data_IF_735981781165
#
_entry.id   IF_735981781165
#
_cell.length_a   1.000
_cell.length_b   1.000
_cell.length_c   1.000
_cell.angle_alpha   90.00
_cell.angle_beta   90.00
_cell.angle_gamma   90.00
#
_symmetry.space_group_name_H-M   'P 1'
#
loop_
_entity.id
_entity.type
_entity.pdbx_description
1 polymer ?
#
# COMPACT_ATOMS: atom_id res chain seq x y z
N UNK A 1 8.04 29.74 -18.69
CA UNK A 1 8.81 28.57 -18.69
C UNK A 1 7.84 27.79 -16.77
N UNK A 2 6.42 27.88 -16.74
CA UNK A 2 6.29 26.94 -15.36
C UNK A 2 7.19 26.01 -15.22
N UNK A 3 8.21 25.82 -14.32
CA UNK A 3 8.87 24.68 -13.86
C UNK A 3 8.48 23.86 -12.95
N UNK A 4 8.66 22.77 -13.23
CA UNK A 4 8.33 21.27 -12.27
C UNK A 4 8.26 21.59 -10.65
N UNK A 5 7.38 22.42 -9.88
CA UNK A 5 7.69 22.42 -8.85
C UNK A 5 7.36 21.07 -7.61
N UNK A 6 8.19 20.53 -6.83
CA UNK A 6 8.61 19.43 -5.82
C UNK A 6 7.03 19.96 -5.48
N UNK A 7 6.63 20.80 -4.52
CA UNK A 7 5.19 21.42 -3.44
C UNK A 7 4.28 21.60 -4.66
N UNK A 8 3.59 20.92 -5.76
CA UNK A 8 2.66 20.24 -6.36
C UNK A 8 2.28 18.86 -6.11
N UNK A 9 1.05 18.38 -5.83
CA UNK A 9 0.81 17.23 -5.91
C UNK A 9 -0.71 17.29 -6.59
N UNK A 10 -0.65 17.18 -7.92
CA UNK A 10 -2.15 17.07 -8.57
C UNK A 10 -3.18 17.77 -8.06
N UNK A 11 -3.04 19.32 -7.90
CA UNK A 11 -3.35 20.28 -7.41
C UNK A 11 -4.00 20.22 -5.89
N UNK A 12 -3.50 19.36 -5.15
CA UNK A 12 -4.28 19.01 -3.32
C UNK A 12 -3.37 20.07 -2.89
N UNK A 13 -2.39 21.25 -3.37
CA UNK A 13 -1.21 21.35 -2.52
C UNK A 13 -1.59 22.37 -1.24
N UNK A 14 -2.08 23.19 -1.46
CA UNK A 14 -2.84 23.77 -0.69
C UNK A 14 -3.57 23.53 0.45
N UNK A 15 -4.43 22.48 0.24
CA UNK A 15 -4.77 21.71 1.22
C UNK A 15 -3.93 20.86 2.16
N UNK A 16 -3.17 19.98 1.38
CA UNK A 16 -1.90 18.97 2.18
C UNK A 16 -1.05 20.20 2.59
N UNK A 17 -0.53 21.02 2.71
CA UNK A 17 0.26 21.65 3.10
C UNK A 17 -0.66 22.78 4.35
N UNK A 18 -2.01 22.74 3.88
CA UNK A 18 -3.20 23.30 5.19
C UNK A 18 -3.30 22.20 6.53
N UNK A 19 -3.35 20.69 6.29
CA UNK A 19 -3.74 19.83 6.82
C UNK A 19 -2.70 18.33 6.96
N UNK A 20 -1.15 18.78 6.87
CA UNK A 20 -0.33 17.64 6.80
C UNK A 20 -1.00 16.26 7.02
N UNK A 21 -1.75 16.36 8.57
CA UNK A 21 -1.99 15.06 9.14
C UNK A 21 -3.07 14.24 8.29
N UNK A 22 -3.54 14.75 7.11
CA UNK A 22 -4.20 14.19 6.32
C UNK A 22 -3.79 13.37 5.68
N UNK A 23 -2.41 13.56 5.59
CA UNK A 23 -1.14 12.13 4.66
C UNK A 23 -1.30 10.99 5.64
N UNK A 24 -0.87 11.12 7.02
CA UNK A 24 -0.96 9.78 7.69
C UNK A 24 -2.44 9.44 7.69
N UNK A 25 -3.61 10.03 7.61
CA UNK A 25 -4.88 9.44 7.55
C UNK A 25 -4.71 8.85 6.05
N UNK A 26 -4.22 9.11 5.32
CA UNK A 26 -4.62 9.10 3.76
C UNK A 26 -3.61 7.46 3.85
N UNK A 27 -2.35 7.37 4.28
CA UNK A 27 -1.17 6.19 3.79
C UNK A 27 -1.88 5.48 4.51
N UNK A 28 -2.89 5.43 5.93
CA UNK A 28 -3.41 4.11 6.62
C UNK A 28 -4.74 3.45 6.16
N UNK A 29 -5.71 4.57 5.76
CA UNK A 29 -7.01 4.16 5.08
C UNK A 29 -6.98 4.11 3.72
N UNK A 30 -6.14 4.75 3.31
CA UNK A 30 -6.13 4.51 1.03
C UNK A 30 -5.95 2.82 1.36
N UNK A 31 -4.80 2.45 1.80
CA UNK A 31 -4.55 0.90 1.70
C UNK A 31 -5.93 -0.37 1.63
N UNK A 32 -6.47 0.23 2.79
CA UNK A 32 -7.61 -0.27 3.49
C UNK A 32 -8.86 -0.21 2.60
N UNK A 33 -9.24 1.26 1.78
CA UNK A 33 -10.33 1.27 1.42
C UNK A 33 -9.85 0.82 -0.06
N UNK A 34 -8.81 0.49 -0.60
CA UNK A 34 -8.32 -0.05 -1.89
C UNK A 34 -8.23 -1.94 -1.62
N UNK A 35 -8.54 -2.37 -0.76
CA UNK A 35 -8.56 -3.96 -0.84
C UNK A 35 -10.11 -4.20 -0.98
N UNK A 36 -11.09 -3.34 -0.73
CA UNK A 36 -12.60 -3.56 -1.14
C UNK A 36 -12.55 -4.08 -2.41
N UNK A 37 -12.49 -2.68 -3.91
CA UNK A 37 -12.58 -2.89 -4.61
C UNK A 37 -11.46 -4.10 -5.20
N UNK A 38 -10.48 -4.21 -5.25
CA UNK A 38 -9.39 -5.17 -5.56
C UNK A 38 -10.00 -6.40 -4.74
N UNK A 39 -10.78 -6.83 -3.75
CA UNK A 39 -11.04 -8.01 -3.40
C UNK A 39 -12.11 -8.85 -4.39
N UNK A 40 -13.31 -7.14 -4.64
CA UNK A 40 -14.23 -7.62 -5.66
C UNK A 40 -13.91 -8.17 -6.87
N UNK A 41 -12.90 -7.14 -7.55
CA UNK A 41 -12.37 -7.89 -8.39
C UNK A 41 -11.71 -9.25 -8.61
N UNK A 42 -11.15 -9.48 -7.85
CA UNK A 42 -10.65 -10.94 -7.32
C UNK A 42 -11.40 -12.16 -7.09
N UNK A 43 -12.63 -11.48 -6.53
CA UNK A 43 -13.83 -12.24 -6.71
C UNK A 43 -14.61 -12.76 -7.83
N UNK A 44 -14.46 -11.32 -8.86
CA UNK A 44 -15.02 -11.72 -10.31
C UNK A 44 -13.79 -12.81 -11.13
N UNK A 45 -12.66 -12.39 -10.80
CA UNK A 45 -11.42 -13.15 -11.30
C UNK A 45 -11.66 -14.24 -10.96
N UNK A 46 -12.19 -14.86 -10.24
CA UNK A 46 -11.99 -16.58 -9.38
C UNK A 46 -13.20 -16.81 -10.41
N UNK A 47 -14.36 -16.57 -10.39
CA UNK A 47 -15.56 -16.76 -11.36
C UNK A 47 -15.38 -16.85 -12.97
N UNK A 48 -14.57 -16.12 -13.17
CA UNK A 48 -14.50 -16.56 -14.95
C UNK A 48 -12.73 -17.12 -14.89
N UNK A 49 -12.02 -17.36 -13.94
CA UNK A 49 -10.80 -18.77 -13.74
C UNK A 49 -9.91 -18.20 -14.72
N UNK A 50 -9.90 -16.53 -14.24
CA UNK A 50 -8.69 -15.46 -14.85
C UNK A 50 -7.38 -15.97 -14.19
N UNK A 51 -6.20 -15.31 -14.82
CA UNK A 51 -5.05 -15.74 -13.63
C UNK A 51 -4.81 -14.85 -12.47
N UNK A 52 -5.49 -14.96 -11.38
CA UNK A 52 -4.86 -14.38 -9.75
C UNK A 52 -3.75 -13.84 -9.32
N UNK A 53 -2.86 -14.18 -10.34
CA UNK A 53 -1.19 -13.94 -9.84
C UNK A 53 -1.65 -12.03 -9.85
N UNK A 54 -2.29 -11.21 -10.79
CA UNK A 54 -2.20 -9.50 -10.66
C UNK A 54 -3.07 -9.53 -9.36
N UNK A 55 -4.08 -9.94 -8.56
CA UNK A 55 -4.48 -9.59 -7.98
C UNK A 55 -4.35 -10.25 -6.37
N UNK A 56 -3.12 -11.12 -6.31
CA UNK A 56 -2.37 -11.27 -5.10
C UNK A 56 -1.00 -10.10 -5.48
N UNK A 57 -0.96 -9.87 -6.27
CA UNK A 57 0.74 -8.73 -6.47
C UNK A 57 -0.41 -7.74 -5.92
N UNK A 58 -1.62 -7.26 -6.09
CA UNK A 58 -2.30 -5.86 -5.77
C UNK A 58 -2.22 -5.74 -3.82
N UNK A 59 -3.29 -7.35 -4.01
CA UNK A 59 -3.60 -7.20 -2.67
C UNK A 59 -1.91 -7.45 -1.39
N UNK A 60 -1.07 -7.95 -1.76
CA UNK A 60 0.06 -8.41 -0.95
C UNK A 60 0.95 -6.43 -1.22
N UNK A 61 0.81 -5.84 -2.25
CA UNK A 61 1.61 -4.63 -2.62
C UNK A 61 0.32 -3.21 -1.27
N UNK A 62 -1.18 -3.47 -1.33
CA UNK A 62 -1.93 -2.94 -0.66
C UNK A 62 -1.01 -3.06 1.44
N UNK A 63 -1.45 -4.46 1.05
CA UNK A 63 -0.76 -4.82 2.48
C UNK A 63 0.31 -4.15 3.11
N UNK A 64 1.46 -4.59 2.85
CA UNK A 64 3.07 -4.39 3.06
C UNK A 64 3.00 -2.45 2.99
N UNK A 65 2.57 -1.57 2.23
CA UNK A 65 2.05 -0.53 1.78
C UNK A 65 1.16 0.17 3.19
N UNK A 66 0.78 -0.98 3.38
CA UNK A 66 -0.59 -0.30 4.62
C UNK A 66 0.70 -0.40 6.02
N UNK A 67 1.38 -1.90 6.56
CA UNK A 67 2.57 -1.71 7.07
C UNK A 67 3.56 -0.78 6.94
N UNK A 68 4.06 -0.65 6.06
CA UNK A 68 5.62 0.23 5.78
C UNK A 68 4.92 1.64 5.65
N UNK A 69 4.13 1.66 4.77
CA UNK A 69 3.52 3.27 4.44
C UNK A 69 3.20 3.83 5.95
N UNK A 70 2.34 3.03 6.22
CA UNK A 70 1.75 4.07 7.49
C UNK A 70 2.97 4.05 8.42
N UNK A 71 3.98 3.20 8.99
CA UNK A 71 5.05 3.58 9.91
C UNK A 71 5.96 4.61 9.05
N UNK A 72 6.00 4.38 7.86
CA UNK A 72 6.98 4.90 7.41
C UNK A 72 6.64 6.72 7.50
N UNK A 73 5.64 6.75 6.76
CA UNK A 73 4.73 8.12 7.17
C UNK A 73 4.67 8.62 8.41
N UNK A 74 4.19 7.85 9.24
CA UNK A 74 4.01 8.12 10.92
C UNK A 74 5.21 8.34 11.69
N UNK A 75 6.27 8.03 11.09
CA UNK A 75 7.99 8.14 11.58
C UNK A 75 8.10 9.89 11.02
N UNK A 76 8.32 9.86 9.59
CA UNK A 76 8.46 10.83 9.19
C UNK A 76 7.70 12.41 9.38
N UNK A 77 6.52 12.35 10.12
CA UNK A 77 5.68 13.12 10.05
C UNK A 77 6.12 13.87 11.39
N UNK A 78 6.71 13.26 12.36
CA UNK A 78 7.55 13.57 14.02
C UNK A 78 8.93 14.17 13.48
N UNK A 79 9.08 14.11 12.93
CA UNK A 79 10.96 14.05 13.03
C UNK A 79 11.12 15.16 11.73
N UNK A 80 10.28 15.20 10.64
CA UNK A 80 10.56 16.33 9.60
C UNK A 80 9.73 17.73 9.83
N UNK A 81 9.78 18.69 8.69
CA UNK A 81 9.04 19.41 9.36
C UNK A 81 7.71 19.72 8.46
N UNK A 82 7.05 18.51 8.65
CA UNK A 82 5.68 18.15 8.46
C UNK A 82 5.46 18.83 7.19
N UNK A 83 5.98 18.64 6.15
CA UNK A 83 5.04 19.38 4.83
C UNK A 83 4.74 17.87 4.13
N UNK A 84 2.98 18.35 3.87
CA UNK A 84 2.65 16.94 4.14
C UNK A 84 2.82 16.63 2.22
N UNK A 85 2.84 17.38 1.58
CA UNK A 85 3.35 17.28 0.01
C UNK A 85 4.46 16.17 0.22
N UNK A 86 5.54 16.74 0.59
CA UNK A 86 6.46 16.14 0.65
C UNK A 86 6.52 14.50 1.06
N UNK A 87 5.57 14.52 2.27
CA UNK A 87 5.13 13.05 3.02
C UNK A 87 4.68 12.57 2.18
N UNK A 88 3.20 12.58 0.95
CA UNK A 88 2.41 12.34 -0.23
C UNK A 88 3.74 11.57 -0.68
N UNK A 89 4.77 12.46 -1.60
CA UNK A 89 5.51 11.90 -2.32
C UNK A 89 6.09 11.05 -2.02
N UNK A 90 7.15 11.05 -0.14
CA UNK A 90 7.39 9.35 0.45
C UNK A 90 6.69 8.40 0.49
N UNK A 91 5.24 8.73 0.83
CA UNK A 91 4.49 7.95 0.92
C UNK A 91 4.02 6.89 -0.53
N UNK A 92 4.07 7.70 -1.57
CA UNK A 92 3.85 6.93 -3.32
C UNK A 92 4.90 6.57 -3.12
N UNK A 93 6.45 6.58 -3.51
CA UNK A 93 7.31 6.11 -3.40
C UNK A 93 7.49 4.87 -2.60
N UNK A 94 7.41 4.62 -1.23
CA UNK A 94 6.76 3.27 -0.74
C UNK A 94 5.89 2.47 -1.25
N UNK A 95 4.66 2.78 -2.16
CA UNK A 95 3.56 2.12 -2.53
C UNK A 95 4.19 1.88 -4.02
N UNK A 96 5.09 2.30 -4.78
CA UNK A 96 5.75 1.55 -5.87
C UNK A 96 6.79 1.19 -5.53
N UNK A 97 7.64 0.75 -4.40
CA UNK A 97 8.42 -0.19 -4.00
C UNK A 97 7.88 -1.13 -3.45
N UNK A 98 6.81 -1.55 -2.75
CA UNK A 98 5.90 -2.39 -2.55
C UNK A 98 5.32 -2.92 -3.95
N UNK A 99 4.99 -2.24 -4.76
CA UNK A 99 4.43 -2.69 -5.99
C UNK A 99 4.85 -3.62 -6.56
N UNK A 100 6.49 -3.08 -6.90
CA UNK A 100 7.69 -3.63 -7.70
C UNK A 100 8.29 -4.86 -6.86
N UNK A 101 8.41 -5.00 -5.30
CA UNK A 101 8.31 -5.93 -4.53
C UNK A 101 7.34 -6.56 -4.76
N UNK A 102 6.01 -6.10 -4.78
CA UNK A 102 4.81 -7.77 -4.65
C UNK A 102 5.11 -8.24 -6.18
N UNK A 103 5.43 -7.41 -7.42
CA UNK A 103 5.07 -7.73 -8.69
C UNK A 103 6.34 -8.80 -8.68
N UNK A 104 7.80 -9.12 -8.10
CA UNK A 104 8.65 -9.74 -8.30
C UNK A 104 8.58 -10.80 -7.24
N UNK A 105 8.35 -10.81 -6.18
CA UNK A 105 8.15 -11.61 -5.60
C UNK A 105 6.71 -12.64 -4.92
N UNK A 106 5.16 -12.07 -5.39
CA UNK A 106 3.98 -12.28 -5.25
C UNK A 106 3.76 -14.20 -5.00
N UNK A 107 4.69 -15.25 -5.92
CA UNK A 107 4.57 -16.51 -5.73
C UNK A 107 5.30 -16.85 -4.46
N UNK A 108 5.93 -16.38 -4.18
CA UNK A 108 7.08 -16.85 -3.01
C UNK A 108 6.15 -16.34 -2.18
N UNK A 109 5.72 -14.87 -1.64
CA UNK A 109 4.76 -14.41 -0.74
C UNK A 109 3.78 -15.62 -0.31
N UNK A 110 3.11 -16.05 -1.37
CA UNK A 110 1.43 -17.01 -1.33
C UNK A 110 2.24 -18.16 -0.73
N UNK A 111 3.37 -18.45 -1.41
CA UNK A 111 3.69 -19.89 -0.76
C UNK A 111 3.98 -19.88 0.79
N UNK A 112 4.60 -18.36 1.50
CA UNK A 112 4.86 -18.33 2.80
C UNK A 112 3.37 -17.92 3.57
N UNK A 113 2.83 -17.68 3.09
CA UNK A 113 1.22 -17.48 3.42
C UNK A 113 0.66 -18.72 3.95
N UNK A 114 0.72 -19.43 2.56
CA UNK A 114 0.20 -20.83 2.62
C UNK A 114 0.90 -22.42 3.70
N UNK A 115 1.97 -22.03 3.40
CA UNK A 115 2.87 -22.90 4.34
C UNK A 115 2.53 -22.56 5.83
N UNK A 116 2.68 -21.74 6.54
CA UNK A 116 2.53 -20.74 7.80
C UNK A 116 1.25 -21.12 8.15
N UNK A 117 -0.39 -21.15 7.61
CA UNK A 117 -1.29 -21.67 7.40
C UNK A 117 -1.16 -22.90 7.70
N UNK A 118 -0.60 -23.90 7.13
CA UNK A 118 -0.33 -25.14 7.47
C UNK A 118 0.07 -25.88 8.71
N UNK A 119 1.42 -24.69 9.23
CA UNK A 119 1.76 -24.77 9.81
C UNK A 119 1.07 -24.68 11.44
N UNK A 120 0.54 -23.48 11.55
CA UNK A 120 -0.58 -23.42 12.86
C UNK A 120 -1.79 -24.39 12.30
N UNK A 121 -2.63 -25.07 11.46
CA UNK A 121 -3.49 -26.21 11.48
C UNK A 121 -2.46 -27.24 12.21
N UNK A 122 -1.72 -27.46 11.82
CA UNK A 122 -0.65 -29.11 12.39
C UNK A 122 -0.92 -28.64 13.97
N UNK A 123 -0.23 -27.66 14.39
CA UNK A 123 -0.31 -27.32 16.06
C UNK A 123 -1.82 -27.30 16.53
N UNK A 124 -2.76 -27.06 15.62
CA UNK A 124 -4.11 -27.20 16.47
C UNK A 124 -4.74 -28.00 16.70
N UNK A 125 -4.43 -29.70 15.66
CA UNK A 125 -4.78 -30.63 15.92
C UNK A 125 -3.85 -31.80 16.79
N UNK A 126 -2.40 -31.12 17.19
CA UNK A 126 -2.12 -31.96 18.06
C UNK A 126 -2.33 -31.20 19.83
#
# INVERSE_FOLDING_TARGET
>A
MTGFSFNTFFGLEDRITDYPEVVIFGAMFVPLLLFIPVALIGWIFRKLKFNMYIIHVLMYTLLFTFILGAITIFILFFITDKNGVKLAYCWLTVFTGMFIFSLINANTITKMFTDWSKIIKEKQNQ
#
